data_IF_539149182710
#
_entry.id   IF_539149182710
#
_cell.length_a   1.000
_cell.length_b   1.000
_cell.length_c   1.000
_cell.angle_alpha   90.00
_cell.angle_beta   90.00
_cell.angle_gamma   90.00
#
_symmetry.space_group_name_H-M   'P 1'
#
loop_
_entity.id
_entity.type
_entity.pdbx_description
1 polymer ?
#
# COMPACT_ATOMS: atom_id res chain seq x y z
N UNK A 1 -57.28 80.91 7.22
CA UNK A 1 -57.03 79.56 6.50
C UNK A 1 -56.04 79.18 5.37
N UNK A 2 -55.26 79.07 5.15
CA UNK A 2 -54.21 78.64 4.08
C UNK A 2 -54.16 77.26 4.12
N UNK A 3 -54.58 76.84 2.48
CA UNK A 3 -54.62 75.82 1.85
C UNK A 3 -53.15 75.20 1.46
N UNK A 4 -52.39 74.43 1.85
CA UNK A 4 -50.89 74.08 1.83
C UNK A 4 -51.26 73.16 0.31
N UNK A 5 -50.94 73.62 -0.57
CA UNK A 5 -50.97 72.95 -1.91
C UNK A 5 -49.78 72.18 -2.16
N UNK A 6 -49.53 70.86 -1.81
CA UNK A 6 -48.51 69.86 -2.04
C UNK A 6 -48.42 69.37 -3.56
N UNK A 7 -47.40 70.26 -3.89
CA UNK A 7 -46.92 69.85 -5.38
C UNK A 7 -46.40 68.37 -5.59
N UNK A 8 -47.08 67.70 -5.99
CA UNK A 8 -46.87 66.19 -6.26
C UNK A 8 -45.63 66.14 -7.75
N UNK A 9 -44.64 65.86 -7.38
CA UNK A 9 -43.04 65.51 -7.94
C UNK A 9 -43.53 64.57 -9.11
N UNK A 10 -43.22 64.63 -9.82
CA UNK A 10 -43.48 63.33 -10.87
C UNK A 10 -42.34 62.06 -10.78
N UNK A 11 -43.04 61.23 -10.66
CA UNK A 11 -42.12 59.69 -10.28
C UNK A 11 -41.46 59.37 -11.30
N UNK A 12 -39.74 59.25 -11.11
CA UNK A 12 -38.88 58.96 -12.17
C UNK A 12 -39.23 57.46 -12.79
N UNK A 13 -39.52 57.88 -14.10
CA UNK A 13 -39.49 56.06 -14.75
C UNK A 13 -38.21 54.87 -14.46
N UNK A 14 -38.74 54.06 -14.34
CA UNK A 14 -37.97 53.32 -13.72
C UNK A 14 -37.06 52.63 -14.87
N UNK A 15 -35.46 52.56 -14.84
CA UNK A 15 -34.80 52.78 -15.95
C UNK A 15 -34.53 50.99 -16.44
N UNK A 16 -34.67 50.69 -17.61
CA UNK A 16 -34.43 49.79 -17.91
C UNK A 16 -33.61 48.78 -17.57
N UNK A 17 -33.51 47.66 -16.47
CA UNK A 17 -32.57 46.57 -16.20
C UNK A 17 -31.60 46.33 -17.23
N UNK A 18 -30.51 46.92 -17.33
CA UNK A 18 -29.54 46.89 -18.28
C UNK A 18 -29.11 45.10 -17.75
N UNK A 19 -29.42 44.09 -18.40
CA UNK A 19 -29.24 42.78 -18.05
C UNK A 19 -27.67 42.89 -18.37
N UNK A 20 -27.03 42.63 -17.17
CA UNK A 20 -24.94 42.67 -17.34
C UNK A 20 -24.77 41.45 -18.51
N UNK A 21 -24.18 41.77 -19.52
CA UNK A 21 -23.43 40.77 -20.16
C UNK A 21 -23.46 39.29 -19.79
N UNK A 22 -23.58 38.25 -20.25
CA UNK A 22 -23.03 36.78 -19.41
C UNK A 22 -21.78 36.72 -19.03
N UNK A 23 -21.36 37.00 -17.77
CA UNK A 23 -20.22 36.35 -17.61
C UNK A 23 -19.21 35.68 -18.41
N UNK A 24 -18.23 35.85 -18.61
CA UNK A 24 -17.45 34.66 -19.68
C UNK A 24 -17.41 33.74 -18.59
N UNK A 25 -17.19 32.46 -19.37
CA UNK A 25 -16.75 31.12 -18.59
C UNK A 25 -15.63 30.76 -18.00
N UNK A 26 -15.60 31.04 -16.35
CA UNK A 26 -14.05 30.94 -16.17
C UNK A 26 -12.85 29.90 -16.35
N UNK A 27 -12.07 30.14 -16.54
CA UNK A 27 -11.03 29.54 -17.17
C UNK A 27 -11.11 28.12 -15.54
N UNK A 28 -10.78 26.86 -16.32
CA UNK A 28 -11.21 25.81 -15.57
C UNK A 28 -9.57 25.89 -14.44
N UNK A 29 -9.60 25.77 -13.15
CA UNK A 29 -8.78 25.99 -12.16
C UNK A 29 -7.79 24.58 -12.92
N UNK A 30 -6.32 24.99 -12.76
CA UNK A 30 -5.82 24.25 -12.85
C UNK A 30 -5.46 22.77 -11.81
N UNK A 31 -5.60 21.84 -12.00
CA UNK A 31 -5.72 20.41 -10.81
C UNK A 31 -4.36 20.47 -9.81
N UNK A 32 -4.82 21.25 -8.67
CA UNK A 32 -3.86 21.51 -7.68
C UNK A 32 -3.51 20.18 -7.65
N UNK A 33 -2.59 19.41 -7.72
CA UNK A 33 -2.02 18.25 -7.75
C UNK A 33 -1.08 18.26 -6.14
N UNK A 34 -1.32 18.89 -5.39
CA UNK A 34 -0.95 19.33 -3.73
C UNK A 34 -0.54 17.64 -3.11
N UNK A 35 0.45 17.00 -3.59
CA UNK A 35 0.91 15.94 -2.71
C UNK A 35 0.97 16.01 -1.05
N UNK A 36 -0.19 16.22 -0.73
CA UNK A 36 -0.43 15.65 0.45
C UNK A 36 0.71 14.62 1.47
N UNK A 37 1.75 15.40 2.14
CA UNK A 37 2.90 14.65 2.63
C UNK A 37 1.78 14.07 4.04
N UNK A 38 1.62 12.47 3.44
CA UNK A 38 1.02 11.49 4.19
C UNK A 38 2.09 11.26 5.12
N UNK A 39 2.00 11.94 7.01
CA UNK A 39 2.52 11.63 7.91
C UNK A 39 2.38 10.02 8.18
N UNK A 40 3.28 9.56 8.08
CA UNK A 40 3.30 7.87 8.93
C UNK A 40 2.58 7.67 10.08
N UNK A 41 2.76 8.50 11.26
CA UNK A 41 2.62 8.83 12.44
C UNK A 41 1.01 9.29 12.65
N UNK A 42 0.62 10.49 11.91
CA UNK A 42 -0.67 10.67 11.66
C UNK A 42 -1.52 9.51 11.28
N UNK A 43 -1.22 8.78 10.19
CA UNK A 43 -1.77 7.66 9.97
C UNK A 43 -2.04 6.49 10.33
N UNK A 44 -1.20 6.35 11.63
CA UNK A 44 -1.23 5.19 12.89
C UNK A 44 -1.77 5.96 13.81
N UNK A 45 -1.65 7.28 14.54
CA UNK A 45 -2.48 7.64 15.35
C UNK A 45 -3.87 7.53 15.10
N UNK A 46 -4.43 7.97 13.94
CA UNK A 46 -6.22 7.91 13.40
C UNK A 46 -6.77 6.31 13.19
N UNK A 47 -5.60 5.34 13.08
CA UNK A 47 -5.89 4.06 13.31
C UNK A 47 -6.34 3.56 14.49
N UNK A 48 -5.16 3.64 15.22
CA UNK A 48 -4.58 3.49 16.78
C UNK A 48 -6.87 4.81 17.25
N UNK A 49 -6.88 5.57 16.95
CA UNK A 49 -7.94 6.46 17.67
C UNK A 49 -9.29 5.56 17.21
N UNK A 50 -9.39 5.56 16.17
CA UNK A 50 -10.27 4.43 15.58
C UNK A 50 -10.88 3.28 16.08
N UNK A 51 -9.69 2.35 16.01
CA UNK A 51 -9.69 1.18 17.00
C UNK A 51 -10.38 1.78 18.55
N UNK A 52 -9.79 2.47 19.20
CA UNK A 52 -11.03 2.86 20.08
C UNK A 52 -11.98 3.13 20.29
N UNK A 53 -12.05 4.02 19.28
CA UNK A 53 -13.57 4.19 18.63
C UNK A 53 -14.64 2.94 18.72
N UNK A 54 -14.22 1.77 17.84
CA UNK A 54 -14.40 1.11 17.44
C UNK A 54 -15.04 0.50 18.84
N UNK A 55 -14.01 -0.26 19.87
CA UNK A 55 -14.32 -0.80 21.15
C UNK A 55 -15.39 -0.17 22.18
N UNK A 56 -15.10 1.38 22.29
CA UNK A 56 -16.06 2.64 23.06
C UNK A 56 -17.21 1.84 22.88
N UNK A 57 -17.43 2.17 21.24
CA UNK A 57 -18.88 2.13 20.52
C UNK A 57 -19.86 0.41 21.13
N UNK A 58 -18.66 -0.18 20.86
CA UNK A 58 -19.17 -1.69 21.35
C UNK A 58 -19.80 -2.19 22.99
N UNK A 59 -18.84 -1.50 23.56
CA UNK A 59 -18.56 -1.41 24.88
C UNK A 59 -20.24 -0.78 25.39
N UNK A 60 -20.13 0.49 24.98
CA UNK A 60 -21.41 1.09 24.83
C UNK A 60 -22.82 0.20 24.50
N UNK A 61 -22.90 -0.07 23.20
CA UNK A 61 -23.64 -0.92 22.69
C UNK A 61 -24.45 -1.83 23.92
N UNK A 62 -23.44 -2.88 24.26
CA UNK A 62 -23.55 -3.53 25.38
C UNK A 62 -23.74 -3.46 26.65
N UNK A 63 -23.43 -2.45 27.24
CA UNK A 63 -23.69 -1.96 28.35
C UNK A 63 -25.05 -1.10 28.25
N UNK A 64 -25.70 -0.31 27.45
CA UNK A 64 -27.13 -0.09 26.91
C UNK A 64 -27.84 -1.19 26.74
N UNK A 65 -27.51 -1.99 26.20
CA UNK A 65 -28.44 -3.39 26.02
C UNK A 65 -28.69 -4.13 27.85
N UNK A 66 -27.45 -4.32 28.50
CA UNK A 66 -27.58 -5.01 29.39
C UNK A 66 -28.05 -3.89 30.54
N UNK A 67 -28.17 -2.67 30.73
CA UNK A 67 -29.10 -1.72 31.26
C UNK A 67 -30.48 -1.47 31.10
N UNK A 68 -30.89 -1.56 29.56
CA UNK A 68 -32.38 -2.32 29.18
C UNK A 68 -32.44 -3.26 29.61
N UNK A 69 -32.03 -4.47 29.44
CA UNK A 69 -32.69 -5.71 29.96
C UNK A 69 -32.75 -5.91 31.57
N UNK A 70 -31.89 -4.97 32.14
CA UNK A 70 -31.78 -4.63 34.04
C UNK A 70 -33.38 -3.89 33.86
N UNK A 71 -33.99 -3.27 33.27
CA UNK A 71 -34.82 -2.33 32.81
C UNK A 71 -36.38 -3.17 32.95
N UNK A 72 -36.36 -4.17 32.33
CA UNK A 72 -37.53 -5.20 32.55
C UNK A 72 -37.76 -6.06 33.26
N UNK A 73 -36.88 -6.20 34.39
CA UNK A 73 -36.63 -6.77 35.78
C UNK A 73 -36.83 -5.72 36.70
N UNK A 74 -35.84 -4.69 36.68
CA UNK A 74 -36.78 -3.46 37.80
C UNK A 74 -36.89 -2.22 37.43
N UNK A 75 -37.71 -1.20 38.32
CA UNK A 75 -38.43 -0.14 37.96
C UNK A 75 -36.95 1.27 37.56
N UNK A 76 -35.71 0.79 37.13
CA UNK A 76 -34.81 2.16 36.76
C UNK A 76 -34.64 2.06 35.31
N UNK A 77 -35.75 1.81 35.07
CA UNK A 77 -35.84 2.16 32.78
C UNK A 77 -35.54 3.63 32.78
N UNK A 78 -35.72 4.54 33.91
CA UNK A 78 -35.78 6.14 34.27
C UNK A 78 -34.48 6.42 33.72
N UNK A 79 -33.62 5.49 34.78
CA UNK A 79 -32.21 6.42 34.71
C UNK A 79 -31.33 5.64 33.71
N UNK A 80 -31.84 4.78 32.66
CA UNK A 80 -31.38 4.13 31.86
C UNK A 80 -31.41 4.83 30.46
N UNK A 81 -32.46 5.88 30.42
CA UNK A 81 -33.10 6.87 29.20
C UNK A 81 -32.59 7.94 29.92
N UNK A 82 -31.79 8.01 30.94
CA UNK A 82 -31.31 9.23 31.80
C UNK A 82 -29.75 9.36 30.90
N UNK A 83 -29.33 8.26 31.18
CA UNK A 83 -27.91 7.82 30.78
C UNK A 83 -27.67 7.76 29.05
N UNK A 84 -28.71 6.99 28.45
CA UNK A 84 -28.87 6.99 27.03
C UNK A 84 -28.73 7.90 26.32
N UNK A 85 -29.90 8.59 26.84
CA UNK A 85 -29.78 10.78 26.20
C UNK A 85 -28.82 11.35 26.15
N UNK A 86 -27.58 11.57 27.44
CA UNK A 86 -26.75 12.12 27.87
C UNK A 86 -25.76 11.25 26.82
N UNK A 87 -25.62 10.45 26.89
CA UNK A 87 -24.13 9.69 25.57
C UNK A 87 -24.56 10.36 24.54
N UNK A 88 -25.80 9.85 23.82
CA UNK A 88 -26.54 10.45 22.37
C UNK A 88 -26.33 11.95 22.44
N UNK A 89 -26.29 12.59 23.13
CA UNK A 89 -26.52 14.11 23.24
C UNK A 89 -24.84 14.30 22.97
N UNK A 90 -23.68 14.43 24.06
CA UNK A 90 -22.82 13.88 24.23
C UNK A 90 -21.79 13.50 22.67
N UNK A 91 -22.24 12.58 22.04
CA UNK A 91 -21.95 12.63 20.53
C UNK A 91 -22.29 12.88 19.35
N UNK A 92 -23.57 13.56 19.74
CA UNK A 92 -23.79 14.31 18.71
C UNK A 92 -23.20 15.90 19.17
N UNK A 93 -23.23 16.23 20.21
CA UNK A 93 -22.92 17.32 20.55
C UNK A 93 -20.99 17.86 20.03
N UNK A 94 -20.15 16.38 20.34
CA UNK A 94 -18.51 16.45 19.97
C UNK A 94 -19.10 16.14 17.58
N UNK A 95 -20.25 15.88 17.25
CA UNK A 95 -19.88 15.52 15.76
C UNK A 95 -20.00 17.33 15.33
N UNK A 96 -20.97 18.09 16.35
CA UNK A 96 -21.05 19.39 16.53
C UNK A 96 -20.19 19.78 16.06
N UNK A 97 -19.36 20.05 16.91
CA UNK A 97 -18.28 20.99 17.47
C UNK A 97 -16.95 20.63 16.19
N UNK A 98 -16.67 19.35 15.65
CA UNK A 98 -15.67 19.21 14.67
C UNK A 98 -16.01 19.25 13.44
N UNK A 99 -17.20 19.44 12.91
CA UNK A 99 -17.47 20.00 11.25
C UNK A 99 -18.02 20.73 10.98
N UNK A 100 -17.50 21.26 9.66
CA UNK A 100 -18.32 21.65 8.97
C UNK A 100 -19.32 21.81 8.26
N UNK A 101 -20.66 22.46 7.74
CA UNK A 101 -21.59 21.99 7.12
C UNK A 101 -21.97 21.35 6.24
N UNK A 102 -23.19 20.91 5.65
CA UNK A 102 -23.24 20.37 4.23
C UNK A 102 -23.99 19.16 4.69
N UNK A 103 -24.76 18.79 3.21
CA UNK A 103 -25.59 17.14 3.59
C UNK A 103 -24.49 15.85 4.20
N UNK A 104 -23.92 15.81 4.02
CA UNK A 104 -23.14 14.91 4.58
C UNK A 104 -23.31 15.11 6.13
N UNK A 105 -23.33 16.26 6.55
CA UNK A 105 -23.38 16.18 8.18
C UNK A 105 -24.85 15.63 8.63
N UNK A 106 -25.54 15.85 7.94
CA UNK A 106 -27.29 16.00 8.18
C UNK A 106 -27.42 14.03 8.24
N UNK A 107 -26.64 13.75 6.75
CA UNK A 107 -27.26 12.19 7.10
C UNK A 107 -26.61 11.64 7.98
N UNK A 108 -25.19 11.81 8.35
CA UNK A 108 -24.50 11.30 9.64
C UNK A 108 -24.42 11.53 11.21
N UNK A 109 -25.54 12.69 11.13
CA UNK A 109 -26.42 13.09 12.38
C UNK A 109 -26.97 12.67 12.72
N UNK A 110 -28.11 12.17 11.45
CA UNK A 110 -29.30 10.89 11.65
C UNK A 110 -28.76 9.75 12.33
N UNK A 111 -27.44 9.26 11.05
CA UNK A 111 -26.92 7.91 11.90
C UNK A 111 -26.55 8.04 12.80
N UNK A 112 -25.93 9.13 13.57
CA UNK A 112 -25.52 8.69 15.11
C UNK A 112 -26.61 8.89 16.05
N UNK A 113 -27.91 9.90 15.63
CA UNK A 113 -29.02 9.51 16.65
C UNK A 113 -29.92 8.35 16.74
N UNK A 114 -29.92 8.01 15.22
CA UNK A 114 -31.01 6.77 15.08
C UNK A 114 -30.83 5.85 16.13
N UNK A 115 -29.87 5.41 16.99
CA UNK A 115 -29.47 4.42 18.27
C UNK A 115 -30.29 4.64 19.04
N UNK A 116 -29.70 5.52 19.75
CA UNK A 116 -30.58 6.86 21.10
C UNK A 116 -31.88 6.40 20.75
N UNK A 117 -32.11 6.93 19.43
CA UNK A 117 -33.75 7.34 19.49
C UNK A 117 -34.48 6.11 19.60
N UNK A 118 -34.10 4.89 18.50
CA UNK A 118 -34.57 3.63 18.90
C UNK A 118 -34.53 3.21 19.81
N UNK A 119 -33.79 3.03 21.00
CA UNK A 119 -33.80 2.73 22.20
C UNK A 119 -34.47 3.49 23.03
N UNK A 120 -34.77 4.59 22.73
CA UNK A 120 -35.75 5.00 23.96
C UNK A 120 -37.19 4.92 23.52
N UNK A 121 -37.36 4.73 22.21
CA UNK A 121 -38.74 4.85 21.82
C UNK A 121 -38.85 3.35 21.98
N UNK A 122 -38.09 2.06 22.17
CA UNK A 122 -38.51 0.55 22.81
C UNK A 122 -38.50 0.59 23.98
N UNK A 123 -37.66 1.31 25.08
CA UNK A 123 -38.54 1.37 26.31
C UNK A 123 -39.85 2.22 26.06
N UNK A 124 -39.92 3.08 25.97
CA UNK A 124 -41.32 4.12 26.34
C UNK A 124 -42.35 3.37 25.73
N UNK A 125 -42.44 2.39 24.46
CA UNK A 125 -43.19 1.51 24.41
C UNK A 125 -43.69 0.28 25.47
N UNK A 126 -42.60 -0.11 25.98
CA UNK A 126 -42.17 -1.15 27.44
C UNK A 126 -43.26 -0.37 28.30
N UNK A 127 -42.95 0.77 28.76
CA UNK A 127 -43.87 1.88 29.45
C UNK A 127 -45.51 1.94 29.51
N UNK A 128 -45.73 1.77 28.06
CA UNK A 128 -47.02 1.70 27.55
C UNK A 128 -47.88 0.50 28.06
N UNK A 129 -47.64 -0.92 26.87
CA UNK A 129 -47.87 -1.87 27.61
C UNK A 129 -47.78 -2.37 28.63
N UNK A 130 -48.80 -2.93 29.66
CA UNK A 130 -48.70 -3.68 30.63
C UNK A 130 -48.35 -5.38 30.67
N UNK A 131 -47.88 -6.12 31.21
CA UNK A 131 -47.87 -7.95 30.50
C UNK A 131 -46.42 -8.25 30.87
N UNK A 132 -46.43 -9.31 30.57
CA UNK A 132 -45.40 -10.48 30.40
C UNK A 132 -45.05 -10.14 29.14
N UNK A 133 -43.53 -9.80 28.33
CA UNK A 133 -43.07 -9.03 27.28
C UNK A 133 -42.17 -9.21 26.89
N UNK A 134 -42.05 -10.83 26.30
CA UNK A 134 -41.69 -11.70 25.49
C UNK A 134 -41.13 -11.29 24.09
N UNK A 135 -42.16 -10.52 23.31
CA UNK A 135 -42.17 -9.22 22.32
C UNK A 135 -41.25 -7.87 22.68
N UNK A 136 -40.95 -7.69 23.29
CA UNK A 136 -40.06 -6.49 23.69
C UNK A 136 -38.27 -6.99 23.75
N UNK A 137 -38.23 -8.01 24.69
CA UNK A 137 -37.08 -8.51 25.20
C UNK A 137 -36.89 -9.79 23.30
N UNK A 138 -37.73 -9.38 22.25
CA UNK A 138 -37.33 -10.19 21.43
C UNK A 138 -36.74 -8.82 20.18
N UNK A 139 -37.62 -7.78 20.57
CA UNK A 139 -37.25 -6.49 19.97
C UNK A 139 -35.78 -5.64 20.01
N UNK A 140 -35.75 -5.94 21.60
CA UNK A 140 -34.56 -5.43 22.42
C UNK A 140 -33.12 -6.46 21.46
N UNK A 141 -33.35 -7.53 21.73
CA UNK A 141 -32.31 -8.44 20.97
C UNK A 141 -32.47 -8.29 19.31
N UNK A 142 -33.32 -8.09 19.29
CA UNK A 142 -32.99 -8.02 17.43
C UNK A 142 -32.10 -6.39 17.29
N UNK A 143 -32.73 -5.35 17.84
CA UNK A 143 -32.37 -3.86 17.50
C UNK A 143 -30.46 -4.06 18.03
N UNK A 144 -30.58 -4.94 19.20
CA UNK A 144 -29.32 -4.48 19.65
C UNK A 144 -28.19 -5.30 18.44
N UNK A 145 -28.40 -6.60 17.94
CA UNK A 145 -28.09 -7.37 16.86
C UNK A 145 -28.15 -6.59 15.61
N UNK A 146 -29.10 -5.84 15.02
CA UNK A 146 -28.86 -5.00 14.05
C UNK A 146 -28.37 -3.94 13.68
N UNK A 147 -27.83 -3.14 15.23
CA UNK A 147 -26.84 -1.90 15.61
C UNK A 147 -25.20 -2.72 15.38
N UNK A 148 -25.44 -3.76 16.47
CA UNK A 148 -23.62 -4.51 16.68
C UNK A 148 -23.50 -4.74 15.05
N UNK A 149 -24.54 -5.66 13.94
CA UNK A 149 -24.11 -5.69 12.67
C UNK A 149 -23.90 -4.15 11.78
N UNK A 150 -24.77 -3.46 11.50
CA UNK A 150 -24.86 -2.51 10.63
C UNK A 150 -23.82 -0.74 11.16
N UNK A 151 -23.61 -1.33 12.31
CA UNK A 151 -22.35 -0.35 12.58
C UNK A 151 -22.69 1.62 12.66
N UNK A 152 -23.74 1.84 12.85
CA UNK A 152 -24.46 3.13 12.37
C UNK A 152 -23.27 4.26 12.32
N UNK A 153 -22.56 3.80 13.29
CA UNK A 153 -21.04 4.87 14.24
C UNK A 153 -20.25 4.78 12.59
N UNK A 154 -19.66 3.93 12.10
CA UNK A 154 -18.46 3.15 11.39
C UNK A 154 -18.75 3.95 10.42
N UNK A 155 -20.57 3.42 9.50
CA UNK A 155 -21.24 3.72 8.60
C UNK A 155 -20.95 5.67 7.72
N UNK A 156 -21.19 6.45 8.99
CA UNK A 156 -21.56 7.90 9.18
C UNK A 156 -20.01 8.28 8.80
N UNK A 157 -19.32 7.63 9.54
CA UNK A 157 -17.95 8.20 9.76
C UNK A 157 -17.13 7.95 8.10
N UNK A 158 -17.18 6.59 7.62
CA UNK A 158 -16.76 6.48 6.09
C UNK A 158 -17.42 7.31 5.02
N UNK A 159 -18.75 8.07 5.22
CA UNK A 159 -19.51 8.65 4.73
C UNK A 159 -19.00 10.14 4.91
N UNK A 160 -19.01 10.43 5.76
CA UNK A 160 -18.06 12.16 6.10
C UNK A 160 -16.37 11.80 6.23
N UNK A 161 -15.68 10.54 5.64
CA UNK A 161 -14.01 10.70 5.75
C UNK A 161 -14.03 9.70 5.17
N UNK A 162 -13.57 9.39 3.44
CA UNK A 162 -13.58 8.35 3.21
C UNK A 162 -12.04 6.81 3.46
N UNK A 163 -11.88 6.52 4.03
CA UNK A 163 -11.05 5.44 4.28
C UNK A 163 -9.73 5.74 3.93
N UNK A 164 -8.69 5.78 4.39
CA UNK A 164 -7.67 6.50 3.80
C UNK A 164 -7.30 5.43 3.14
N UNK A 165 -6.61 5.45 2.21
CA UNK A 165 -5.87 4.39 0.86
C UNK A 165 -5.64 3.55 1.69
N UNK A 166 -5.63 1.85 1.43
CA UNK A 166 -5.52 1.10 2.15
C UNK A 166 -3.22 1.05 2.28
N UNK A 167 -2.98 1.26 3.30
CA UNK A 167 -1.45 1.21 3.62
C UNK A 167 -0.72 0.77 2.47
N UNK A 168 0.10 1.58 1.42
CA UNK A 168 0.98 0.34 0.42
C UNK A 168 1.12 -1.07 1.37
N UNK A 169 0.82 -1.98 0.87
CA UNK A 169 1.16 -3.48 0.84
C UNK A 169 2.69 -3.46 1.05
N UNK A 170 3.24 -3.48 2.29
CA UNK A 170 4.76 -3.19 2.43
C UNK A 170 5.50 -4.42 0.94
N UNK A 171 6.09 -3.78 0.22
CA UNK A 171 6.77 -4.64 -0.79
C UNK A 171 6.95 -5.62 0.52
N UNK A 172 6.64 -6.58 -0.39
CA UNK A 172 7.64 -8.23 0.58
C UNK A 172 9.45 -8.07 0.93
N UNK A 173 9.76 -7.55 1.79
CA UNK A 173 10.90 -6.89 2.67
C UNK A 173 11.92 -7.77 1.47
N UNK A 174 12.82 -7.60 1.17
CA UNK A 174 13.63 -8.06 0.16
C UNK A 174 14.05 -9.06 1.20
N UNK A 175 13.46 -10.15 0.10
CA UNK A 175 14.26 -11.69 0.35
C UNK A 175 15.63 -11.82 0.91
N UNK A 176 15.74 -11.99 2.47
CA UNK A 176 16.95 -11.88 3.11
C UNK A 176 18.11 -12.20 1.95
N UNK A 177 18.61 -10.75 1.96
CA UNK A 177 20.20 -11.31 0.74
C UNK A 177 20.78 -12.05 0.80
N UNK A 178 21.18 -12.89 0.23
CA UNK A 178 22.14 -14.10 0.52
C UNK A 178 23.32 -12.89 1.38
N UNK A 179 23.92 -14.09 2.60
CA UNK A 179 24.84 -13.56 3.54
C UNK A 179 26.15 -13.15 2.95
N UNK A 180 26.10 -13.23 1.67
CA UNK A 180 27.68 -12.39 1.10
C UNK A 180 27.69 -10.99 1.35
N UNK A 181 28.86 -10.57 1.69
CA UNK A 181 29.06 -9.29 1.44
C UNK A 181 28.83 -8.15 0.49
N UNK A 182 29.49 -8.67 -0.90
CA UNK A 182 29.27 -8.28 -1.82
C UNK A 182 27.53 -7.93 -2.08
N UNK A 183 26.87 -9.23 -1.98
CA UNK A 183 25.27 -8.72 -2.00
C UNK A 183 24.65 -7.65 -1.16
N UNK A 184 24.79 -7.37 0.07
CA UNK A 184 25.02 -6.71 0.75
C UNK A 184 25.29 -5.07 0.66
N UNK A 185 26.35 -4.74 0.24
CA UNK A 185 26.91 -4.12 -0.28
C UNK A 185 26.34 -2.81 -1.46
N UNK A 186 26.17 -4.17 -2.29
CA UNK A 186 25.01 -3.82 -3.98
C UNK A 186 23.78 -3.63 -3.39
N UNK A 187 23.59 -3.78 -2.10
CA UNK A 187 21.52 -3.31 -1.91
C UNK A 187 21.40 -2.48 -1.37
N UNK A 188 22.87 -1.70 -0.60
CA UNK A 188 23.09 -0.83 0.35
C UNK A 188 23.38 0.67 -0.50
N UNK A 189 24.22 0.31 -1.41
CA UNK A 189 25.10 1.50 -2.52
C UNK A 189 24.21 1.52 -4.18
N UNK A 190 23.96 0.06 -4.49
CA UNK A 190 23.73 0.18 -5.82
C UNK A 190 22.35 0.15 -6.21
N UNK A 191 21.36 -0.60 -5.72
CA UNK A 191 20.26 -0.99 -5.49
C UNK A 191 18.69 0.02 -5.10
N UNK A 192 19.65 1.28 -4.47
CA UNK A 192 18.91 2.57 -3.26
C UNK A 192 17.89 2.85 -4.74
N UNK A 193 16.85 3.61 -4.78
CA UNK A 193 16.50 4.66 -5.60
C UNK A 193 17.04 5.72 -5.84
N UNK A 194 17.43 6.22 -6.97
CA UNK A 194 18.48 6.87 -7.64
C UNK A 194 19.63 6.06 -7.58
N UNK A 195 19.99 5.12 -7.20
CA UNK A 195 21.30 4.03 -7.42
C UNK A 195 21.82 3.87 -8.57
N UNK A 196 22.77 3.46 -9.49
CA UNK A 196 22.90 2.83 -10.97
C UNK A 196 22.25 1.57 -10.67
N UNK A 197 21.64 0.85 -10.57
CA UNK A 197 20.84 -0.54 -10.12
C UNK A 197 19.58 -0.17 -9.66
N UNK A 198 18.64 0.64 -9.61
CA UNK A 198 17.42 0.66 -8.22
C UNK A 198 17.23 -0.43 -8.79
N UNK A 199 16.69 -0.95 -7.58
CA UNK A 199 15.20 -2.33 -7.45
C UNK A 199 16.16 -3.36 -7.74
N UNK A 200 17.28 -3.71 -7.92
CA UNK A 200 17.77 -5.05 -8.56
C UNK A 200 18.40 -6.07 -6.78
N UNK A 201 18.75 -6.85 -6.87
CA UNK A 201 19.78 -7.86 -6.28
C UNK A 201 20.29 -8.81 -6.56
N UNK A 202 21.52 -9.05 -6.06
CA UNK A 202 22.72 -9.78 -6.44
C UNK A 202 22.82 -11.03 -6.22
N UNK A 203 23.00 -12.25 -7.16
CA UNK A 203 22.68 -14.12 -6.86
C UNK A 203 24.21 -14.16 -7.43
N UNK A 204 24.37 -15.89 -6.86
CA UNK A 204 25.79 -16.45 -8.13
C UNK A 204 26.54 -15.55 -8.38
N UNK A 205 26.94 -15.01 -7.10
CA UNK A 205 28.12 -14.35 -6.93
C UNK A 205 29.47 -15.48 -6.56
N UNK A 206 30.27 -15.17 -7.76
CA UNK A 206 31.49 -16.01 -8.12
C UNK A 206 32.65 -15.22 -8.16
N UNK A 207 33.97 -15.54 -7.27
CA UNK A 207 35.15 -14.49 -7.35
C UNK A 207 35.99 -15.62 -8.76
N UNK A 208 36.17 -15.38 -9.41
CA UNK A 208 36.97 -15.42 -10.85
C UNK A 208 38.28 -15.15 -10.44
N UNK A 209 39.21 -14.17 -9.73
CA UNK A 209 40.28 -13.49 -9.43
C UNK A 209 40.24 -12.55 -8.54
N UNK A 210 41.62 -12.26 -8.24
CA UNK A 210 41.82 -11.37 -7.06
C UNK A 210 41.28 -9.77 -6.96
N UNK A 211 41.06 -9.35 -8.15
CA UNK A 211 39.99 -8.18 -8.77
C UNK A 211 39.18 -8.45 -10.05
N UNK A 212 38.85 -9.97 -9.91
CA UNK A 212 37.76 -9.83 -10.81
C UNK A 212 36.31 -10.45 -10.54
N UNK A 213 35.35 -10.43 -10.74
CA UNK A 213 34.10 -11.35 -10.14
C UNK A 213 33.26 -11.63 -11.36
N UNK A 214 32.61 -12.84 -11.26
CA UNK A 214 30.73 -12.55 -11.73
C UNK A 214 30.06 -12.88 -10.80
N UNK A 215 28.61 -12.20 -11.09
CA UNK A 215 27.40 -12.80 -10.88
C UNK A 215 26.21 -12.17 -11.62
N UNK A 216 25.08 -13.26 -10.88
CA UNK A 216 23.94 -12.62 -11.54
C UNK A 216 22.89 -11.44 -10.84
N UNK A 217 22.53 -10.49 -11.74
CA UNK A 217 21.54 -9.51 -11.42
C UNK A 217 19.79 -10.07 -11.62
N UNK A 218 19.19 -9.89 -10.57
CA UNK A 218 18.14 -10.23 -10.89
C UNK A 218 17.15 -9.26 -10.78
N UNK A 219 15.61 -8.41 -11.27
CA UNK A 219 14.93 -8.06 -10.99
C UNK A 219 14.19 -8.71 -9.30
N UNK A 220 14.20 -7.09 -8.53
CA UNK A 220 13.83 -7.47 -7.17
C UNK A 220 12.15 -7.62 -7.21
N UNK A 221 11.30 -6.91 -8.35
CA UNK A 221 9.89 -7.21 -8.66
C UNK A 221 10.14 -8.52 -9.66
N UNK A 222 9.37 -9.77 -8.59
CA UNK A 222 8.87 -10.62 -10.11
C UNK A 222 8.45 -10.43 -11.31
N UNK A 223 8.77 -11.01 -12.24
CA UNK A 223 8.36 -10.85 -13.26
C UNK A 223 8.93 -9.73 -13.84
N UNK A 224 9.38 -8.92 -13.70
CA UNK A 224 9.86 -7.78 -14.43
C UNK A 224 11.38 -7.92 -14.90
N UNK A 225 11.53 -7.11 -16.11
CA UNK A 225 12.93 -7.30 -16.37
C UNK A 225 13.95 -6.14 -15.59
N UNK A 226 15.05 -6.74 -15.88
CA UNK A 226 16.49 -6.24 -14.77
C UNK A 226 16.12 -4.67 -15.71
N UNK A 227 15.96 -4.00 -15.06
CA UNK A 227 16.22 -2.38 -15.80
C UNK A 227 17.43 -1.78 -15.76
N UNK A 228 17.52 -0.78 -16.94
CA UNK A 228 18.94 -0.57 -17.71
C UNK A 228 19.75 -0.06 -16.28
N UNK A 229 21.17 -0.22 -16.25
CA UNK A 229 22.24 -0.27 -15.28
C UNK A 229 22.89 0.82 -15.93
N UNK A 230 23.13 1.65 -14.93
CA UNK A 230 24.04 2.90 -15.33
C UNK A 230 25.83 2.44 -15.32
N UNK A 231 26.41 2.13 -16.24
CA UNK A 231 27.79 1.54 -16.17
C UNK A 231 28.51 2.73 -15.62
N UNK A 232 28.72 3.79 -16.16
CA UNK A 232 29.00 5.00 -15.97
C UNK A 232 29.10 5.31 -14.56
N UNK A 233 27.77 5.05 -14.07
CA UNK A 233 27.48 5.49 -12.43
C UNK A 233 28.28 4.18 -11.49
N UNK A 234 27.84 3.40 -11.95
CA UNK A 234 28.32 1.99 -11.24
C UNK A 234 30.16 1.80 -11.19
N UNK A 235 30.81 2.13 -12.45
CA UNK A 235 32.48 2.43 -12.39
C UNK A 235 32.18 3.99 -11.41
N UNK A 236 31.98 4.65 -11.21
CA UNK A 236 32.45 6.03 -10.69
C UNK A 236 31.96 5.50 -9.14
N UNK A 237 31.07 4.54 -8.59
CA UNK A 237 31.14 4.06 -7.54
C UNK A 237 31.87 3.35 -7.09
N UNK A 238 32.21 2.18 -8.06
CA UNK A 238 33.29 1.08 -7.65
C UNK A 238 35.10 1.50 -7.34
N UNK A 239 34.98 2.54 -8.72
CA UNK A 239 36.49 2.98 -8.45
C UNK A 239 37.27 2.07 -9.44
N UNK A 240 36.25 1.48 -10.45
CA UNK A 240 36.68 0.40 -11.86
C UNK A 240 36.43 1.15 -12.62
N UNK A 241 36.97 1.00 -14.40
CA UNK A 241 37.55 1.22 -15.54
C UNK A 241 36.06 0.73 -16.09
N UNK A 242 35.06 1.82 -16.99
CA UNK A 242 33.73 1.44 -17.47
C UNK A 242 33.94 -0.15 -18.16
N UNK A 243 34.99 0.03 -18.88
CA UNK A 243 35.65 -1.24 -19.81
C UNK A 243 36.02 -2.75 -19.56
N UNK A 244 36.16 -2.52 -17.85
CA UNK A 244 36.11 -3.37 -17.18
C UNK A 244 34.88 -4.12 -16.71
N UNK A 245 33.52 -3.57 -16.89
CA UNK A 245 32.34 -3.88 -16.21
C UNK A 245 31.81 -3.97 -17.22
N UNK A 246 31.08 -5.71 -17.09
CA UNK A 246 30.14 -6.07 -18.54
C UNK A 246 28.73 -6.20 -17.81
N UNK A 247 27.81 -6.12 -18.50
CA UNK A 247 26.61 -6.05 -17.95
C UNK A 247 26.36 -7.21 -19.33
N UNK A 248 25.66 -8.33 -19.24
CA UNK A 248 25.26 -9.16 -20.53
C UNK A 248 23.85 -9.77 -20.23
N UNK A 249 23.54 -10.57 -21.18
CA UNK A 249 22.05 -11.29 -20.88
C UNK A 249 22.89 -12.76 -20.40
N UNK A 250 21.95 -13.61 -19.38
CA UNK A 250 22.29 -15.19 -19.25
C UNK A 250 21.86 -16.06 -20.36
N UNK A 251 22.73 -16.68 -20.85
CA UNK A 251 21.93 -18.03 -21.61
C UNK A 251 20.63 -18.51 -20.97
N UNK A 252 19.89 -19.05 -21.66
CA UNK A 252 18.58 -19.60 -21.83
C UNK A 252 17.77 -19.02 -20.63
N UNK A 253 18.13 -17.78 -20.47
CA UNK A 253 17.04 -17.15 -19.07
C UNK A 253 16.50 -16.09 -19.65
N UNK A 254 15.27 -15.13 -18.98
CA UNK A 254 14.22 -14.24 -19.27
C UNK A 254 15.47 -13.20 -19.38
N UNK A 255 14.55 -11.66 -19.67
CA UNK A 255 14.68 -10.76 -19.32
C UNK A 255 15.27 -10.26 -18.17
N UNK A 256 14.58 -11.17 -17.16
CA UNK A 256 14.58 -10.73 -15.43
C UNK A 256 16.16 -11.18 -14.67
N UNK A 257 16.67 -11.78 -15.53
CA UNK A 257 18.18 -12.09 -15.43
C UNK A 257 19.01 -11.37 -16.06
N UNK A 258 20.32 -10.79 -15.30
CA UNK A 258 21.38 -10.23 -16.05
C UNK A 258 22.82 -10.66 -15.68
N UNK A 259 23.91 -11.07 -16.15
CA UNK A 259 24.96 -11.41 -15.77
C UNK A 259 25.60 -9.76 -15.66
N UNK A 260 26.11 -9.46 -14.53
CA UNK A 260 28.07 -8.90 -14.17
C UNK A 260 29.15 -9.39 -13.98
N UNK A 261 29.77 -8.76 -15.19
CA UNK A 261 31.14 -9.15 -14.82
C UNK A 261 31.86 -7.94 -14.67
N UNK A 262 33.16 -8.01 -13.55
CA UNK A 262 33.74 -6.97 -13.08
C UNK A 262 35.45 -7.68 -13.27
N UNK A 263 36.06 -6.64 -13.97
CA UNK A 263 37.58 -6.85 -14.32
C UNK A 263 37.52 -8.10 -15.32
N UNK A 264 39.00 -8.45 -16.27
CA UNK A 264 39.26 -9.33 -16.87
C UNK A 264 39.03 -10.39 -16.13
N UNK A 265 38.44 -11.59 -16.55
CA UNK A 265 38.59 -12.75 -15.85
C UNK A 265 39.88 -13.41 -16.45
N UNK A 266 40.69 -14.25 -15.60
CA UNK A 266 41.55 -14.83 -16.17
C UNK A 266 40.97 -16.24 -17.00
N UNK A 267 41.03 -15.23 -18.74
CA UNK A 267 40.22 -16.20 -19.80
C UNK A 267 41.57 -17.49 -20.21
N UNK A 268 42.95 -17.16 -19.01
CA UNK A 268 43.95 -17.82 -19.82
C UNK A 268 44.31 -19.20 -19.22
N UNK A 269 43.30 -19.34 -18.07
CA UNK A 269 43.14 -20.56 -17.57
C UNK A 269 42.61 -21.60 -18.41
N UNK A 270 43.56 -22.57 -19.06
CA UNK A 270 43.25 -23.71 -20.18
C UNK A 270 41.98 -24.30 -19.28
N UNK A 271 41.10 -24.58 -19.69
CA UNK A 271 40.03 -25.75 -19.45
C UNK A 271 40.72 -26.71 -19.33
N UNK A 272 41.89 -27.40 -19.92
CA UNK A 272 42.07 -28.67 -19.13
C UNK A 272 43.07 -28.64 -17.99
N UNK A 273 43.75 -27.27 -17.94
CA UNK A 273 44.05 -27.08 -16.43
C UNK A 273 43.00 -26.70 -15.27
N UNK A 274 41.78 -25.93 -15.51
CA UNK A 274 41.01 -25.86 -14.67
C UNK A 274 40.37 -27.30 -14.46
N UNK A 275 39.99 -28.49 -15.11
CA UNK A 275 39.14 -30.10 -15.40
C UNK A 275 40.58 -30.58 -14.27
N UNK A 276 42.19 -30.40 -14.72
CA UNK A 276 42.51 -31.40 -14.06
C UNK A 276 42.85 -31.06 -12.57
N UNK A 277 43.24 -29.56 -12.39
CA UNK A 277 43.21 -28.78 -11.02
C UNK A 277 41.73 -29.38 -10.21
N UNK A 278 40.70 -29.26 -10.57
CA UNK A 278 39.32 -28.78 -9.68
C UNK A 278 38.65 -29.64 -9.64
N UNK A 279 38.43 -30.14 -11.03
CA UNK A 279 37.41 -31.45 -11.29
C UNK A 279 37.72 -32.55 -10.84
N UNK A 280 38.40 -33.19 -11.73
CA UNK A 280 39.26 -34.43 -11.94
C UNK A 280 39.44 -35.09 -10.40
N UNK A 281 40.10 -34.43 -9.58
CA UNK A 281 40.31 -34.89 -7.86
C UNK A 281 39.35 -35.10 -7.42
N UNK A 282 37.98 -34.13 -7.22
CA UNK A 282 37.09 -34.43 -6.45
C UNK A 282 35.70 -35.33 -7.30
N UNK A 283 35.56 -35.44 -8.60
CA UNK A 283 34.98 -36.17 -9.26
C UNK A 283 35.50 -37.48 -9.52
N UNK A 284 36.45 -37.73 -9.56
CA UNK A 284 37.45 -38.82 -10.16
C UNK A 284 38.80 -39.16 -9.45
N UNK A 285 38.28 -39.39 -8.38
CA UNK A 285 39.95 -40.01 -7.19
C UNK A 285 40.72 -41.04 -7.93
N UNK A 286 41.77 -40.31 -8.70
CA UNK A 286 42.77 -41.64 -9.51
C UNK A 286 43.02 -41.83 -10.21
N UNK A 287 41.83 -41.39 -11.03
CA UNK A 287 42.17 -41.53 -12.37
C UNK A 287 43.26 -40.54 -13.51
N UNK A 288 43.81 -40.54 -14.17
CA UNK A 288 44.79 -39.57 -14.85
C UNK A 288 43.83 -38.85 -16.19
N UNK A 289 44.31 -37.50 -16.29
CA UNK A 289 43.30 -36.94 -17.61
C UNK A 289 43.94 -37.13 -18.75
N UNK A 290 44.22 -37.78 -19.55
CA UNK A 290 44.23 -38.00 -20.89
C UNK A 290 44.61 -36.91 -22.15
N UNK A 291 42.91 -36.32 -21.78
CA UNK A 291 42.79 -35.12 -22.28
C UNK A 291 41.72 -34.06 -22.43
N UNK A 292 41.49 -33.37 -22.48
CA UNK A 292 40.54 -32.37 -22.52
C UNK A 292 40.06 -32.04 -23.84
N UNK A 293 38.91 -32.47 -24.23
CA UNK A 293 38.37 -31.87 -25.67
C UNK A 293 37.62 -30.80 -25.48
N UNK A 294 37.45 -29.50 -25.50
CA UNK A 294 36.43 -28.20 -25.61
C UNK A 294 36.24 -28.08 -27.13
N UNK A 295 34.65 -28.94 -27.01
CA UNK A 295 33.87 -28.52 -28.28
C UNK A 295 32.63 -27.78 -27.98
N UNK A 296 32.15 -27.46 -28.81
CA UNK A 296 30.82 -26.84 -29.07
C UNK A 296 29.72 -27.94 -28.92
N UNK A 297 28.77 -28.29 -28.30
CA UNK A 297 27.74 -29.51 -29.16
C UNK A 297 26.78 -28.87 -30.35
N UNK A 298 26.85 -29.60 -31.30
CA UNK A 298 26.20 -29.17 -32.16
C UNK A 298 27.56 -28.26 -33.66
N UNK A 299 28.78 -28.35 -33.13
CA UNK A 299 29.74 -28.35 -34.63
C UNK A 299 30.20 -29.90 -35.16
N UNK A 300 29.72 -29.88 -36.56
CA UNK A 300 29.64 -30.94 -36.97
C UNK A 300 30.84 -31.01 -37.80
N UNK A 301 31.97 -30.10 -37.62
CA UNK A 301 33.62 -30.22 -38.08
C UNK A 301 34.73 -30.43 -37.05
N UNK A 302 34.14 -30.74 -36.02
CA UNK A 302 34.76 -31.54 -34.79
C UNK A 302 35.32 -32.76 -34.69
N UNK A 303 34.03 -33.42 -35.73
CA UNK A 303 34.09 -34.78 -36.02
C UNK A 303 34.96 -35.63 -36.63
N UNK A 304 35.59 -35.06 -37.34
CA UNK A 304 36.40 -35.58 -38.93
C UNK A 304 38.30 -35.18 -38.18
N UNK A 305 38.79 -35.80 -37.09
CA UNK A 305 39.89 -35.44 -37.06
C UNK A 305 40.30 -37.23 -37.91
N UNK A 306 40.79 -36.54 -39.68
CA UNK A 306 41.39 -37.46 -40.43
C UNK A 306 42.08 -38.47 -39.84
N UNK A 307 42.16 -39.93 -40.11
CA UNK A 307 42.56 -40.85 -39.82
C UNK A 307 44.16 -40.64 -40.24
N UNK A 308 45.15 -40.93 -39.91
CA UNK A 308 46.72 -40.40 -39.92
C UNK A 308 46.98 -41.06 -40.98
N UNK A 309 47.43 -40.99 -42.24
CA UNK A 309 47.57 -41.69 -43.47
C UNK A 309 49.63 -42.94 -43.23
N UNK A 310 49.96 -42.40 -42.27
CA UNK A 310 50.92 -43.73 -42.12
C UNK A 310 51.32 -44.35 -41.85
N UNK A 311 49.93 -45.31 -41.32
CA UNK A 311 49.79 -46.79 -40.61
C UNK A 311 49.57 -48.00 -41.76
N UNK A 312 50.39 -47.82 -42.79
CA UNK A 312 50.21 -48.97 -43.96
C UNK A 312 51.44 -48.88 -44.86
N UNK A 313 52.77 -49.46 -44.10
CA UNK A 313 53.88 -49.75 -44.32
C UNK A 313 54.47 -51.10 -43.27
#
# INVERSE_FOLDING_TARGET
MEATMTRTEPRPLPRPAMTPPPAPPLPPLPPVDAVIQQWPAVATARRRLDAVRDVTGRAATLAGAAAAAAGLVTDATGAALLADAALTGAGLATLRLWRPDGHQKATASVLYLMPGTGLAALLLAERLVTGIHWGEALALTAWTAATWILRPARLARRMMSPPPPPAPTPAPAPAAVDGHPVARWWAQNVALDGGAAPGTVLEEIEQTGTASMRAVIRSAATGHPVPDISIRRLSALMDIPEEEIGIGPVPGRGAGLRRLTIGTADQHQDPATVWAQRIAPAAMPGAVLTGVRVGRPGDPAAGEAAPDPEARS
#
